data_IF_427458952103
#
_entry.id   IF_427458952103
#
_cell.length_a   1.000
_cell.length_b   1.000
_cell.length_c   1.000
_cell.angle_alpha   90.00
_cell.angle_beta   90.00
_cell.angle_gamma   90.00
#
_symmetry.space_group_name_H-M   'P 1'
#
loop_
_entity.id
_entity.type
_entity.pdbx_description
1 polymer ?
#
# COMPACT_ATOMS: atom_id res chain seq x y z
N UNK A 1 -2.91 -40.33 24.98
CA UNK A 1 -3.38 -39.26 23.87
C UNK A 1 -2.74 -38.91 23.00
N UNK A 2 -2.89 -39.44 22.09
CA UNK A 2 -2.01 -38.74 20.41
C UNK A 2 -3.13 -37.76 19.90
N UNK A 3 -2.08 -36.39 19.74
CA UNK A 3 -2.55 -35.56 18.92
C UNK A 3 -2.99 -35.22 17.64
N UNK A 4 -4.12 -36.30 16.94
CA UNK A 4 -4.09 -35.84 15.01
C UNK A 4 -3.72 -34.11 14.82
N UNK A 5 -2.58 -34.29 14.32
CA UNK A 5 -2.07 -33.16 13.76
C UNK A 5 -2.08 -33.30 12.07
N UNK A 6 -3.09 -32.72 11.22
CA UNK A 6 -3.20 -32.63 10.21
C UNK A 6 -1.98 -31.41 9.16
N UNK A 7 -1.52 -31.89 8.79
CA UNK A 7 -0.36 -30.62 7.70
C UNK A 7 -1.14 -29.50 7.00
N UNK A 8 -1.98 -28.52 7.42
CA UNK A 8 -2.90 -27.15 6.80
C UNK A 8 -1.54 -26.60 6.06
N UNK A 9 -2.37 -26.44 4.68
CA UNK A 9 -1.34 -25.50 4.15
C UNK A 9 -1.43 -24.13 4.62
N UNK A 10 -0.39 -23.36 5.17
CA UNK A 10 -0.39 -22.21 5.92
C UNK A 10 -0.83 -20.85 4.83
N UNK A 11 -0.31 -20.84 3.77
CA UNK A 11 -1.14 -19.88 3.17
C UNK A 11 -1.66 -20.00 1.87
N UNK A 12 -2.92 -20.06 1.83
CA UNK A 12 -3.70 -19.69 0.81
C UNK A 12 -3.62 -18.47 0.05
N UNK A 13 -3.58 -17.82 0.70
CA UNK A 13 -3.32 -16.20 0.27
C UNK A 13 -1.61 -16.06 0.10
N UNK A 14 -0.91 -16.38 -0.48
CA UNK A 14 0.24 -16.42 -1.56
C UNK A 14 0.03 -15.21 -2.30
N UNK A 15 -0.17 -13.53 -1.98
CA UNK A 15 -0.29 -13.02 -2.57
C UNK A 15 0.56 -12.52 -3.99
N UNK A 16 0.46 -12.48 -4.74
CA UNK A 16 1.64 -12.27 -6.07
C UNK A 16 2.30 -11.24 -5.90
N UNK A 17 3.61 -10.89 -5.93
CA UNK A 17 4.80 -10.52 -5.19
C UNK A 17 5.88 -11.05 -6.21
N UNK A 18 6.36 -9.49 -6.97
CA UNK A 18 7.63 -9.80 -7.34
C UNK A 18 9.03 -8.83 -7.16
N UNK A 19 9.74 -9.85 -6.86
CA UNK A 19 10.98 -9.19 -6.58
C UNK A 19 10.81 -8.48 -4.90
N UNK A 20 9.48 -8.72 -4.21
CA UNK A 20 9.48 -7.91 -2.64
C UNK A 20 8.56 -6.32 -3.33
N UNK A 21 7.89 -6.61 -4.69
CA UNK A 21 6.71 -5.56 -4.72
C UNK A 21 5.85 -6.01 -4.45
N UNK A 22 4.57 -5.69 -4.42
CA UNK A 22 3.41 -6.06 -4.90
C UNK A 22 2.83 -6.51 -5.86
N UNK A 23 1.79 -6.90 -6.34
CA UNK A 23 1.51 -6.93 -8.40
C UNK A 23 0.56 -4.94 -8.49
N UNK A 24 0.22 -4.78 -6.98
CA UNK A 24 -0.65 -3.07 -7.30
C UNK A 24 0.46 -2.46 -7.06
N UNK A 25 1.13 -2.62 -6.57
CA UNK A 25 2.62 -1.56 -6.24
C UNK A 25 3.12 -1.28 -7.64
N UNK A 26 3.54 -2.28 -8.49
CA UNK A 26 3.81 -2.23 -10.27
C UNK A 26 2.61 -1.83 -10.93
N UNK A 27 1.21 -2.48 -10.84
CA UNK A 27 -0.07 -1.43 -11.39
C UNK A 27 -0.03 0.00 -11.02
N UNK A 28 0.00 0.36 -9.78
CA UNK A 28 0.01 1.62 -9.79
C UNK A 28 0.87 2.85 -10.47
N UNK A 29 2.31 2.42 -10.38
CA UNK A 29 3.40 3.00 -11.40
C UNK A 29 3.07 2.92 -12.95
N UNK A 30 2.83 2.08 -13.35
CA UNK A 30 2.33 1.60 -14.65
C UNK A 30 0.89 2.57 -14.77
N UNK A 31 -0.29 2.69 -14.18
CA UNK A 31 -1.07 3.27 -14.61
C UNK A 31 -0.83 5.24 -13.91
N UNK A 32 0.00 5.35 -13.23
CA UNK A 32 0.85 6.60 -13.07
C UNK A 32 1.52 7.17 -14.21
N UNK A 33 2.46 6.50 -15.07
CA UNK A 33 3.21 6.44 -16.40
C UNK A 33 1.97 6.64 -17.51
N UNK A 34 1.06 5.61 -17.86
CA UNK A 34 0.17 6.44 -18.81
C UNK A 34 -0.97 7.30 -18.21
N UNK A 35 -1.11 7.79 -17.18
CA UNK A 35 -1.74 9.18 -17.07
C UNK A 35 -0.77 10.05 -17.21
N UNK A 36 0.53 10.19 -16.96
CA UNK A 36 1.66 10.84 -17.06
C UNK A 36 1.67 11.15 -18.62
N UNK A 37 1.97 10.32 -19.52
CA UNK A 37 1.58 10.03 -20.81
C UNK A 37 0.39 10.87 -21.85
N UNK A 38 -0.54 10.44 -20.94
CA UNK A 38 -2.28 11.02 -21.58
C UNK A 38 -2.28 12.44 -21.76
N UNK A 39 -1.85 12.87 -20.28
CA UNK A 39 -1.51 14.42 -20.01
C UNK A 39 -0.37 15.45 -20.65
N UNK A 40 0.74 15.03 -20.38
CA UNK A 40 2.13 15.70 -21.30
C UNK A 40 2.82 14.88 -22.49
N UNK A 41 1.66 14.38 -23.04
CA UNK A 41 1.84 13.33 -24.04
C UNK A 41 2.55 14.65 -25.21
N UNK A 42 3.57 14.37 -25.76
CA UNK A 42 4.31 15.16 -26.90
C UNK A 42 5.36 16.40 -26.45
N UNK A 43 4.79 16.37 -25.05
CA UNK A 43 5.27 17.76 -24.43
C UNK A 43 6.86 17.14 -24.01
N UNK A 44 7.88 18.13 -23.85
CA UNK A 44 9.86 17.74 -23.31
C UNK A 44 9.42 17.42 -21.77
N UNK A 45 7.75 17.20 -21.20
CA UNK A 45 8.08 16.72 -19.84
C UNK A 45 7.62 15.08 -20.22
N UNK A 46 7.19 14.53 -21.14
CA UNK A 46 6.76 13.03 -21.91
C UNK A 46 7.34 12.35 -21.08
N UNK A 47 8.78 12.56 -21.09
CA UNK A 47 10.20 11.15 -20.83
C UNK A 47 9.90 11.11 -19.53
N UNK A 48 10.38 12.45 -18.58
CA UNK A 48 10.83 12.49 -17.33
C UNK A 48 9.41 12.35 -16.56
N UNK A 49 8.22 12.70 -16.81
CA UNK A 49 7.06 12.21 -16.27
C UNK A 49 6.47 10.73 -16.53
N UNK A 50 6.16 10.36 -17.34
CA UNK A 50 5.78 8.92 -18.01
C UNK A 50 6.62 7.86 -18.19
N UNK A 51 8.04 8.27 -18.18
CA UNK A 51 8.92 7.15 -17.71
C UNK A 51 10.04 6.77 -16.07
N UNK A 52 10.48 8.63 -16.06
CA UNK A 52 11.14 8.61 -14.82
C UNK A 52 9.99 8.55 -13.29
N UNK A 53 8.87 9.26 -13.74
CA UNK A 53 7.77 8.92 -12.63
C UNK A 53 7.78 7.63 -12.29
N UNK A 54 7.27 6.53 -12.82
CA UNK A 54 6.62 5.47 -12.74
C UNK A 54 8.22 4.73 -12.09
N UNK A 55 9.35 4.79 -12.57
CA UNK A 55 10.91 4.53 -11.92
C UNK A 55 11.36 4.81 -10.90
N UNK A 56 10.51 6.08 -10.39
CA UNK A 56 10.74 6.63 -8.97
C UNK A 56 9.84 6.06 -8.17
N UNK A 57 8.72 5.73 -8.04
CA UNK A 57 7.65 5.23 -7.70
C UNK A 57 8.12 3.69 -7.18
N UNK A 58 8.19 3.22 -8.21
CA UNK A 58 9.04 1.58 -7.94
C UNK A 58 9.93 1.76 -7.33
N UNK A 59 11.13 2.33 -7.44
CA UNK A 59 12.26 2.70 -6.67
C UNK A 59 11.88 3.04 -5.04
N UNK A 60 11.15 4.14 -5.03
CA UNK A 60 10.72 4.09 -3.68
C UNK A 60 9.98 3.42 -2.85
N UNK A 61 8.79 2.61 -3.75
CA UNK A 61 8.44 1.43 -3.06
C UNK A 61 9.26 0.14 -3.05
N UNK A 62 10.04 -0.11 -3.52
CA UNK A 62 11.03 -1.20 -3.31
C UNK A 62 12.19 -0.93 -2.00
N UNK A 63 12.78 0.40 -1.83
CA UNK A 63 13.38 0.42 -0.80
C UNK A 63 12.85 0.82 0.23
N UNK A 64 11.62 1.58 0.25
CA UNK A 64 11.01 1.57 1.02
C UNK A 64 10.09 0.42 2.10
N UNK A 65 9.51 -0.67 1.11
CA UNK A 65 9.13 -1.93 1.54
C UNK A 65 9.94 -2.66 1.96
N UNK A 66 11.77 -2.65 1.72
CA UNK A 66 12.34 -3.53 1.61
C UNK A 66 12.84 -3.87 3.00
N UNK A 67 12.29 -5.19 3.62
CA UNK A 67 12.66 -6.05 4.68
C UNK A 67 11.29 -5.55 5.89
N UNK A 68 10.27 -5.15 5.55
CA UNK A 68 9.15 -4.44 6.15
C UNK A 68 8.01 -5.57 6.27
N UNK A 69 7.17 -6.08 6.98
CA UNK A 69 6.07 -6.32 6.85
C UNK A 69 5.50 -5.94 6.02
N UNK A 70 4.23 -6.69 5.73
CA UNK A 70 2.92 -6.69 4.35
C UNK A 70 2.36 -5.46 4.94
N UNK A 71 2.11 -4.65 4.25
CA UNK A 71 1.15 -3.45 4.04
C UNK A 71 1.92 -2.27 5.24
N UNK A 72 3.17 -2.38 5.04
CA UNK A 72 3.74 -1.37 5.87
C UNK A 72 3.60 -0.22 5.52
N UNK A 73 3.26 0.39 3.94
CA UNK A 73 2.96 1.56 3.97
C UNK A 73 1.67 2.16 4.09
N UNK A 74 0.77 1.57 3.99
CA UNK A 74 -0.87 1.52 4.09
C UNK A 74 -0.74 1.95 5.81
N UNK A 75 -0.37 0.82 6.83
CA UNK A 75 -0.28 1.66 7.64
C UNK A 75 0.59 2.38 8.34
N UNK A 76 2.18 3.06 7.65
CA UNK A 76 2.53 4.42 7.92
C UNK A 76 1.99 5.52 6.97
N UNK A 77 1.36 5.45 6.59
CA UNK A 77 -0.11 6.62 5.78
C UNK A 77 -1.07 6.97 6.83
N UNK A 78 -1.79 5.58 7.63
CA UNK A 78 -2.27 5.38 8.19
C UNK A 78 -2.16 6.25 9.86
N UNK A 79 -0.87 6.06 9.76
CA UNK A 79 -0.43 6.30 10.95
C UNK A 79 -0.23 8.49 10.93
N UNK A 80 0.70 8.35 9.83
CA UNK A 80 0.43 9.82 9.68
C UNK A 80 -0.83 10.53 9.60
N UNK A 81 -1.83 9.88 9.30
CA UNK A 81 -3.09 10.77 9.11
C UNK A 81 -3.86 10.51 10.37
N UNK A 82 -3.67 9.72 11.11
CA UNK A 82 -4.60 9.45 12.22
C UNK A 82 -4.03 10.52 13.30
N UNK A 83 -4.63 11.12 14.21
CA UNK A 83 -4.60 12.11 15.23
C UNK A 83 -3.76 11.24 16.08
N UNK A 84 -2.75 11.39 16.78
CA UNK A 84 -2.05 11.26 18.19
C UNK A 84 -2.35 11.34 19.18
N UNK A 85 -3.32 11.66 19.64
CA UNK A 85 -4.11 11.63 21.09
C UNK A 85 -6.09 11.15 21.10
N UNK A 86 -6.00 10.18 21.84
CA UNK A 86 -7.45 9.84 21.46
C UNK A 86 -7.89 10.38 23.30
N UNK A 87 -8.92 10.89 22.90
CA UNK A 87 -9.55 11.45 24.62
C UNK A 87 -10.32 9.81 24.84
N UNK A 88 -9.99 9.38 26.55
CA UNK A 88 -10.96 8.76 27.18
C UNK A 88 -11.99 8.81 27.43
N UNK A 89 -12.99 10.37 27.31
CA UNK A 89 -13.93 10.80 27.83
C UNK A 89 -15.01 10.92 27.19
N UNK A 90 -14.58 10.71 25.56
CA UNK A 90 -15.53 10.89 24.54
C UNK A 90 -17.01 9.63 24.10
N UNK A 91 -17.74 9.68 24.31
CA UNK A 91 -19.06 8.17 23.82
C UNK A 91 -17.79 7.45 22.57
N UNK A 92 -18.14 6.14 23.22
CA UNK A 92 -17.52 4.82 22.48
C UNK A 92 -18.30 5.20 20.96
N UNK A 93 -19.77 5.88 20.73
CA UNK A 93 -20.30 6.03 19.42
C UNK A 93 -19.43 7.06 18.15
N UNK A 94 -18.61 8.01 19.09
CA UNK A 94 -17.90 9.00 18.56
C UNK A 94 -16.43 8.02 17.56
N UNK A 95 -15.42 7.88 18.18
CA UNK A 95 -14.69 6.63 18.30
C UNK A 95 -14.97 5.41 17.24
N UNK A 96 -16.32 5.08 17.32
CA UNK A 96 -16.36 3.97 16.28
C UNK A 96 -17.19 4.86 14.39
N UNK A 97 -17.43 6.01 15.05
CA UNK A 97 -17.52 6.49 13.13
C UNK A 97 -16.40 7.23 12.75
N UNK A 98 -15.55 7.47 13.61
CA UNK A 98 -14.61 8.27 12.73
C UNK A 98 -13.46 6.39 12.40
N UNK A 99 -13.71 5.44 13.03
CA UNK A 99 -12.99 4.44 12.87
C UNK A 99 -13.65 3.74 12.00
N UNK A 100 -15.54 3.51 11.50
CA UNK A 100 -15.81 3.32 10.50
C UNK A 100 -15.77 4.10 9.06
N UNK A 101 -15.65 5.78 9.29
CA UNK A 101 -15.28 6.07 8.21
C UNK A 101 -13.92 6.12 7.38
N UNK A 102 -13.06 5.34 8.36
CA UNK A 102 -11.26 5.41 7.80
C UNK A 102 -11.25 3.75 7.48
N UNK A 103 -12.37 3.11 7.35
CA UNK A 103 -12.63 1.55 6.98
C UNK A 103 -13.64 1.25 5.68
N UNK A 104 -14.38 2.21 4.76
CA UNK A 104 -14.72 2.59 3.95
C UNK A 104 -14.04 2.93 3.12
#
# INVERSE_FOLDING_TARGET
MDLDTSPVHRDLDAKFKIGGLEALDLLLALIFGAVMNLIFGGTALEVPLAVGGPIAIILVMYFGKKGKPENYMAHLIKFYMEPGFFPAGESPLHINKLRKASYE
#
